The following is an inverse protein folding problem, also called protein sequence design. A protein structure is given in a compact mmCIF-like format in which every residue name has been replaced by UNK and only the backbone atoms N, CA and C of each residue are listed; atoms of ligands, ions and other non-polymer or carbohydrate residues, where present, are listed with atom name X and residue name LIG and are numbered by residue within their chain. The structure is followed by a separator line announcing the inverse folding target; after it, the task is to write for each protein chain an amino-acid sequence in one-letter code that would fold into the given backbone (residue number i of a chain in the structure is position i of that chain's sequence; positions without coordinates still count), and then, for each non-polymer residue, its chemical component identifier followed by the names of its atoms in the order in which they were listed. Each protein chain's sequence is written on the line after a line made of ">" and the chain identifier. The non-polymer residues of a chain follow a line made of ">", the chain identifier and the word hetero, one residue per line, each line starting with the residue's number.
data_IF_428969148469
#
_entry.id   IF_428969148469
#
_cell.length_a   1.000
_cell.length_b   1.000
_cell.length_c   1.000
_cell.angle_alpha   90.00
_cell.angle_beta   90.00
_cell.angle_gamma   90.00
#
_symmetry.space_group_name_H-M   'P 1'
#
loop_
_entity.id
_entity.type
_entity.pdbx_description
1 polymer ?
#
# COMPACT_ATOMS: atom_id res chain seq x y z
N UNK A 1 6.74 -24.63 13.10
CA UNK A 1 7.00 -23.58 13.42
C UNK A 1 6.79 -22.91 12.23
N UNK A 2 5.87 -21.84 12.37
CA UNK A 2 5.69 -20.48 11.11
C UNK A 2 6.24 -19.80 10.75
N UNK A 3 7.69 -19.97 9.61
CA UNK A 3 8.94 -19.49 9.16
C UNK A 3 8.06 -18.14 8.71
N UNK A 4 8.70 -17.15 9.25
CA UNK A 4 7.78 -15.63 8.88
C UNK A 4 9.18 -15.11 8.64
N UNK A 5 9.11 -14.48 7.28
CA UNK A 5 10.37 -13.95 6.90
C UNK A 5 10.13 -12.51 6.21
N UNK A 6 11.29 -11.38 6.61
CA UNK A 6 11.17 -10.12 6.17
C UNK A 6 12.17 -8.99 4.98
N UNK A 7 11.81 -8.36 4.08
CA UNK A 7 12.61 -7.98 3.23
C UNK A 7 12.45 -6.61 3.20
N UNK A 8 13.29 -5.58 3.43
CA UNK A 8 12.98 -4.21 2.43
C UNK A 8 13.08 -3.90 0.65
N UNK A 9 12.26 -2.76 0.68
CA UNK A 9 12.43 -2.29 -0.52
C UNK A 9 13.12 -0.78 -0.71
N UNK A 10 13.46 -0.27 -1.21
CA UNK A 10 13.20 1.12 -1.40
C UNK A 10 12.84 1.18 -2.49
N UNK A 11 11.98 2.59 -2.32
CA UNK A 11 10.68 2.74 -3.39
C UNK A 11 11.20 4.76 -3.17
N UNK A 12 10.11 5.24 -4.68
CA UNK A 12 9.84 6.68 -4.90
C UNK A 12 9.48 7.17 -3.25
N UNK A 13 8.31 6.00 -3.02
CA UNK A 13 7.37 6.80 -1.14
C UNK A 13 7.81 6.67 0.17
N UNK A 14 9.22 6.00 -0.44
CA UNK A 14 10.24 5.47 0.88
C UNK A 14 10.59 4.10 1.35
N UNK A 15 11.11 3.70 2.29
CA UNK A 15 11.49 2.38 2.35
C UNK A 15 10.14 1.45 2.58
N UNK A 16 9.80 0.40 1.91
CA UNK A 16 8.72 -0.53 2.34
C UNK A 16 9.25 -1.79 3.07
N UNK A 17 8.89 -1.86 3.75
CA UNK A 17 8.90 -3.54 4.85
C UNK A 17 8.01 -4.57 4.06
N UNK A 18 8.13 -5.62 3.70
CA UNK A 18 7.80 -6.41 3.25
C UNK A 18 7.73 -7.87 4.37
N UNK A 19 6.85 -8.21 4.16
CA UNK A 19 6.73 -9.80 5.51
C UNK A 19 5.75 -10.71 4.88
N UNK A 20 6.81 -11.78 5.03
CA UNK A 20 5.51 -13.04 4.08
C UNK A 20 6.00 -14.36 5.29
N UNK A 21 4.91 -14.98 5.44
CA UNK A 21 4.48 -16.39 6.27
C UNK A 21 4.78 -17.40 4.72
N UNK A 22 4.00 -18.72 5.61
CA UNK A 22 4.11 -19.39 4.64
C UNK A 22 2.77 -19.69 3.47
N UNK A 23 1.89 -18.68 3.80
CA UNK A 23 0.79 -19.21 3.07
C UNK A 23 0.96 -17.51 1.87
N UNK A 24 1.49 -16.72 2.32
CA UNK A 24 1.73 -15.46 1.35
C UNK A 24 2.50 -14.40 1.66
N UNK A 25 2.19 -13.46 1.35
CA UNK A 25 2.69 -11.86 1.87
C UNK A 25 1.66 -11.47 2.81
N UNK A 26 2.07 -11.38 4.28
CA UNK A 26 0.99 -10.75 5.44
C UNK A 26 0.85 -9.43 5.68
N UNK A 27 2.06 -8.53 5.00
CA UNK A 27 1.82 -7.16 4.95
C UNK A 27 3.01 -6.93 4.02
N UNK A 28 2.97 -5.66 3.60
CA UNK A 28 3.69 -4.25 2.98
C UNK A 28 3.95 -3.02 3.52
N UNK A 29 4.35 -2.51 3.99
CA UNK A 29 4.36 -1.32 5.03
C UNK A 29 5.50 -0.55 4.55
N UNK A 30 4.90 0.95 4.33
CA UNK A 30 6.41 2.08 4.74
C UNK A 30 6.88 1.67 6.49
N UNK A 31 8.03 1.30 6.43
CA UNK A 31 8.80 1.28 7.41
C UNK A 31 8.90 2.66 8.55
N UNK A 32 8.57 3.29 7.98
CA UNK A 32 8.35 4.44 9.14
C UNK A 32 7.00 4.51 9.80
N UNK A 33 6.13 3.97 9.58
CA UNK A 33 5.02 3.34 9.73
C UNK A 33 4.53 2.21 10.70
N UNK A 34 5.52 1.29 10.91
CA UNK A 34 5.53 0.12 11.65
C UNK A 34 5.85 0.49 12.91
N UNK A 35 5.30 0.15 14.31
CA UNK A 35 5.26 0.33 15.14
C UNK A 35 6.23 -0.29 15.95
N UNK A 36 5.51 -1.92 15.14
CA UNK A 36 6.63 -3.07 16.42
C UNK A 36 7.54 -3.24 14.96
N UNK A 37 8.27 -2.78 14.54
CA UNK A 37 9.53 -4.06 13.54
C UNK A 37 10.04 -5.05 14.24
N UNK A 38 9.84 -6.46 13.76
CA UNK A 38 9.69 -7.42 14.21
C UNK A 38 11.49 -7.77 14.84
N UNK A 39 12.10 -7.75 16.28
CA UNK A 39 13.40 -7.20 16.35
C UNK A 39 14.21 -8.33 15.84
N UNK A 40 13.74 -9.15 15.18
CA UNK A 40 14.43 -10.43 14.11
C UNK A 40 14.76 -9.95 12.75
N UNK A 41 14.68 -8.32 12.76
CA UNK A 41 14.92 -7.98 11.29
C UNK A 41 16.54 -8.43 11.58
N UNK A 42 17.02 -9.06 10.34
CA UNK A 42 18.45 -9.06 10.08
C UNK A 42 17.78 -9.12 8.57
N UNK A 43 18.76 -7.49 8.44
CA UNK A 43 18.56 -7.19 7.08
C UNK A 43 19.58 -8.03 6.08
N UNK A 44 18.60 -8.75 5.72
CA UNK A 44 19.35 -10.01 4.42
C UNK A 44 18.52 -9.07 2.95
N UNK A 45 19.54 -9.54 2.18
CA UNK A 45 19.93 -9.47 0.89
C UNK A 45 18.85 -10.33 0.03
N UNK A 46 18.01 -9.39 -0.85
CA UNK A 46 16.58 -10.27 -1.55
C UNK A 46 17.08 -11.48 -1.89
N UNK A 47 16.14 -12.53 -0.74
CA UNK A 47 16.07 -14.36 -1.10
C UNK A 47 15.17 -14.35 -2.08
N UNK A 48 15.29 -15.45 -2.47
CA UNK A 48 14.50 -16.01 -4.04
C UNK A 48 13.03 -16.20 -3.50
N UNK A 49 12.76 -15.95 -2.20
CA UNK A 49 10.97 -15.69 -1.80
C UNK A 49 10.67 -14.09 -1.95
N UNK A 50 11.40 -13.34 -2.07
CA UNK A 50 11.10 -11.93 -2.66
C UNK A 50 11.10 -10.95 -3.72
N UNK A 51 12.27 -11.96 -4.52
CA UNK A 51 12.47 -11.34 -5.51
C UNK A 51 11.24 -11.24 -6.92
N UNK A 52 10.49 -11.71 -6.77
CA UNK A 52 8.94 -11.57 -7.81
C UNK A 52 8.31 -10.01 -7.55
N UNK A 53 8.03 -10.40 -6.35
CA UNK A 53 7.57 -9.06 -5.57
C UNK A 53 8.30 -7.68 -5.35
N UNK A 54 9.61 -7.56 -5.70
CA UNK A 54 10.29 -6.82 -5.98
C UNK A 54 10.18 -6.62 -7.22
N UNK A 55 10.30 -7.38 -8.33
CA UNK A 55 10.60 -6.91 -9.75
C UNK A 55 9.12 -6.51 -9.86
N UNK A 56 8.18 -7.07 -9.41
CA UNK A 56 6.36 -6.14 -9.82
C UNK A 56 6.49 -4.79 -8.97
N UNK A 57 7.17 -4.72 -7.75
CA UNK A 57 7.41 -3.50 -7.20
C UNK A 57 7.94 -2.47 -8.15
N UNK A 58 9.27 -2.87 -8.69
CA UNK A 58 9.53 -1.79 -9.52
C UNK A 58 9.31 -1.73 -10.90
N UNK A 59 8.45 -2.90 -11.38
CA UNK A 59 7.63 -2.66 -12.48
C UNK A 59 6.46 -1.86 -12.50
N UNK A 60 5.86 -1.75 -11.01
CA UNK A 60 5.35 -0.73 -10.52
C UNK A 60 5.29 1.12 -11.06
N UNK A 61 6.69 0.78 -10.03
CA UNK A 61 7.35 2.08 -9.67
C UNK A 61 7.20 2.61 -11.31
N UNK A 62 7.70 2.16 -12.05
CA UNK A 62 8.30 2.61 -13.79
C UNK A 62 7.49 2.62 -14.51
N UNK A 63 5.93 2.26 -13.97
CA UNK A 63 4.55 2.02 -14.82
C UNK A 63 4.68 1.60 -15.73
N UNK A 64 5.31 0.29 -15.16
CA UNK A 64 4.86 -0.97 -16.72
C UNK A 64 3.70 -2.47 -16.00
N UNK A 65 4.01 -2.05 -14.46
CA UNK A 65 2.98 -3.26 -14.36
C UNK A 65 1.56 -2.60 -13.73
N UNK A 66 0.55 -3.09 -13.73
CA UNK A 66 -0.45 -2.65 -13.53
C UNK A 66 -1.46 -3.14 -12.39
N UNK A 67 -0.93 -4.91 -12.32
CA UNK A 67 -1.81 -5.86 -11.31
C UNK A 67 -0.48 -6.57 -10.84
N UNK A 68 -0.69 -6.90 -9.56
CA UNK A 68 0.02 -7.46 -9.29
C UNK A 68 -0.26 -8.86 -9.05
N UNK A 69 0.85 -9.98 -9.72
CA UNK A 69 0.86 -11.70 -9.17
C UNK A 69 1.36 -12.41 -8.64
N UNK A 70 1.15 -12.04 -7.12
CA UNK A 70 1.64 -12.35 -5.97
C UNK A 70 0.88 -13.52 -4.83
N UNK A 71 1.36 -14.39 -3.58
CA UNK A 71 0.83 -14.89 -3.63
C UNK A 71 0.41 -13.82 -2.03
N UNK A 72 -0.61 -13.62 -1.34
CA UNK A 72 -1.43 -12.64 -0.49
C UNK A 72 -2.03 -13.85 0.52
N UNK A 73 -1.80 -13.65 1.96
CA UNK A 73 -2.28 -14.16 2.85
C UNK A 73 -2.37 -12.70 4.05
N UNK A 74 -3.22 -11.96 3.64
CA UNK A 74 -3.91 -10.42 4.90
C UNK A 74 -4.04 -11.73 6.02
N UNK A 75 -4.08 -10.93 7.33
CA UNK A 75 -4.67 -11.61 8.45
C UNK A 75 -5.69 -10.39 8.81
N UNK A 76 -7.31 -10.96 8.96
CA UNK A 76 -7.75 -9.52 9.70
C UNK A 76 -9.20 -10.27 10.00
N UNK A 77 -9.84 -9.84 10.02
CA UNK A 77 -11.64 -10.09 10.44
C UNK A 77 -12.51 -10.27 8.93
N UNK A 78 -13.18 -11.57 8.92
CA UNK A 78 -13.50 -11.61 8.10
C UNK A 78 -14.63 -10.66 7.08
N UNK A 79 -14.92 -9.29 7.38
CA UNK A 79 -15.15 -8.01 7.28
C UNK A 79 -14.22 -7.07 6.70
N UNK A 80 -13.25 -7.25 7.32
CA UNK A 80 -11.68 -6.79 6.61
C UNK A 80 -11.36 -7.53 5.77
N UNK A 81 -10.93 -8.89 5.65
CA UNK A 81 -10.97 -9.26 4.04
C UNK A 81 -12.02 -9.20 3.15
N UNK A 82 -13.04 -8.84 3.62
CA UNK A 82 -14.28 -8.80 2.25
C UNK A 82 -13.65 -7.47 1.77
N UNK A 83 -13.49 -6.50 2.39
CA UNK A 83 -13.34 -5.39 1.92
C UNK A 83 -12.09 -4.90 1.21
N UNK A 84 -11.09 -5.65 1.87
CA UNK A 84 -9.73 -5.73 1.46
C UNK A 84 -9.89 -6.44 -0.41
N UNK A 85 -10.74 -7.90 -0.24
CA UNK A 85 -10.99 -7.97 -1.56
C UNK A 85 -11.83 -7.25 -2.71
N UNK A 86 -12.45 -6.57 -2.32
CA UNK A 86 -13.54 -5.50 -3.06
C UNK A 86 -12.33 -4.45 -3.14
N UNK A 87 -10.84 -3.94 -2.45
CA UNK A 87 -10.35 -2.79 -3.28
C UNK A 87 -9.46 -3.65 -4.75
N UNK A 88 -9.48 -4.99 -4.83
CA UNK A 88 -8.78 -5.08 -5.91
C UNK A 88 -9.61 -5.14 -6.98
N UNK A 89 -10.73 -5.10 -7.66
CA UNK A 89 -11.73 -4.76 -7.95
C UNK A 89 -11.79 -3.39 -8.70
N UNK A 90 -10.47 -2.63 -7.92
CA UNK A 90 -10.77 -0.82 -8.42
C UNK A 90 -9.27 -0.35 -9.71
N UNK A 91 -9.54 -0.87 -10.71
CA UNK A 91 -8.89 -0.31 -11.85
C UNK A 91 -7.71 0.37 -11.56
N UNK A 92 -6.24 0.17 -11.68
CA UNK A 92 -4.88 0.75 -11.93
C UNK A 92 -5.74 2.28 -12.33
N UNK A 93 -5.17 3.35 -12.14
CA UNK A 93 -5.29 5.13 -12.25
C UNK A 93 -7.09 5.37 -12.19
N UNK A 94 -7.66 4.82 -11.49
CA UNK A 94 -8.69 4.96 -11.13
C UNK A 94 -9.49 5.14 -9.85
N UNK A 95 -10.43 5.82 -9.22
CA UNK A 95 -10.96 5.76 -7.95
C UNK A 95 -12.20 5.43 -7.87
N UNK A 96 -12.45 5.05 -6.37
CA UNK A 96 -14.37 5.41 -6.67
C UNK A 96 -14.21 5.23 -4.99
N UNK A 97 -15.75 5.86 -4.16
CA UNK A 97 -15.75 6.87 -3.43
C UNK A 97 -16.29 5.43 -1.91
N UNK A 98 -16.02 5.72 -0.79
CA UNK A 98 -16.72 5.20 0.21
C UNK A 98 -17.74 4.61 0.03
N UNK A 99 -18.44 5.02 0.03
CA UNK A 99 -20.04 5.44 -0.60
C UNK A 99 -20.12 4.27 -1.53
N UNK A 100 -19.33 4.42 -2.79
CA UNK A 100 -19.66 3.59 -3.81
C UNK A 100 -19.18 1.99 -3.37
N UNK A 101 -17.94 1.74 -2.42
CA UNK A 101 -17.32 0.47 -1.70
C UNK A 101 -18.51 0.08 -0.97
N UNK A 102 -19.08 1.24 -0.20
CA UNK A 102 -19.58 0.27 0.43
C UNK A 102 -21.46 -0.21 0.00
N UNK A 103 -21.35 0.12 -1.27
CA UNK A 103 -22.53 -0.30 -1.99
C UNK A 103 -22.07 -1.54 -2.37
N UNK A 104 -20.85 -1.46 -3.55
CA UNK A 104 -20.24 -2.81 -4.07
C UNK A 104 -20.27 -4.12 -3.01
N UNK A 105 -19.91 -3.83 -1.66
CA UNK A 105 -19.93 -5.13 -0.79
C UNK A 105 -21.31 -5.32 0.03
N UNK A 106 -22.15 -4.83 -0.78
CA UNK A 106 -23.93 -5.16 -0.01
C UNK A 106 -23.82 -4.70 1.84
N UNK A 107 -23.34 -3.12 1.95
CA UNK A 107 -23.08 -2.69 3.30
C UNK A 107 -23.57 -1.16 2.63
N UNK A 108 -25.04 -0.51 2.24
CA UNK A 108 -25.55 0.42 1.98
C UNK A 108 -25.04 1.16 3.46
N UNK A 109 -25.05 2.59 3.50
CA UNK A 109 -24.51 3.20 4.32
C UNK A 109 -23.23 2.80 5.14
N UNK A 110 -22.62 1.92 4.99
CA UNK A 110 -21.60 1.68 5.91
C UNK A 110 -20.28 2.49 5.92
N UNK A 111 -20.08 3.42 5.06
CA UNK A 111 -19.15 3.81 4.52
C UNK A 111 -17.85 4.15 5.75
N UNK A 112 -18.56 4.33 6.94
CA UNK A 112 -17.39 4.62 8.22
C UNK A 112 -16.66 3.43 8.73
N UNK A 113 -17.24 2.10 8.07
CA UNK A 113 -17.01 0.70 8.37
C UNK A 113 -16.19 0.76 7.45
N UNK A 114 -16.40 0.80 6.15
CA UNK A 114 -15.32 0.73 5.55
C UNK A 114 -14.53 1.56 5.60
N UNK A 115 -13.91 2.68 5.54
CA UNK A 115 -12.70 3.75 6.39
C UNK A 115 -11.83 3.12 7.14
N UNK A 116 -12.68 2.63 8.23
CA UNK A 116 -11.78 1.41 9.31
C UNK A 116 -11.38 0.52 8.76
N UNK A 117 -12.15 -0.96 7.87
CA UNK A 117 -11.41 -1.85 7.57
C UNK A 117 -10.15 -1.00 6.64
N UNK A 118 -10.26 -0.22 5.29
CA UNK A 118 -9.28 0.36 4.41
C UNK A 118 -8.05 0.76 5.51
N UNK A 119 -8.01 1.20 6.47
CA UNK A 119 -7.21 1.69 7.12
C UNK A 119 -6.14 0.37 7.13
N UNK A 120 -7.00 -0.60 7.71
CA UNK A 120 -6.26 -1.78 8.82
C UNK A 120 -5.59 -2.64 7.19
N UNK A 121 -5.86 -2.15 5.93
CA UNK A 121 -5.03 -2.99 5.15
C UNK A 121 -3.82 -3.30 5.34
N UNK A 122 -3.32 -4.43 5.53
CA UNK A 122 -1.38 -4.45 6.18
C UNK A 122 -0.93 -4.54 4.02
N UNK A 123 -1.29 -4.62 3.29
CA UNK A 123 -0.78 -5.10 2.19
C UNK A 123 -0.98 -3.44 1.31
N UNK A 124 -0.19 -2.19 2.01
CA UNK A 124 -0.27 -1.41 0.78
C UNK A 124 0.12 -1.39 -0.51
N UNK A 125 -0.48 -0.68 -1.59
CA UNK A 125 0.52 -1.01 -3.10
C UNK A 125 -0.85 -1.83 -3.69
N UNK A 126 -0.53 -3.11 -3.28
CA UNK A 126 -0.83 -4.48 -3.75
C UNK A 126 -2.48 -4.31 -3.60
N UNK A 127 -3.06 -4.28 -2.41
CA UNK A 127 -4.42 -4.17 -2.04
C UNK A 127 -4.71 -2.82 -2.12
N UNK A 128 -5.08 -2.09 -3.04
CA UNK A 128 -4.81 -0.56 -3.47
C UNK A 128 -5.66 0.23 -2.72
N UNK A 129 -5.89 0.15 -1.29
CA UNK A 129 -6.50 1.51 -0.38
C UNK A 129 -6.51 2.89 -0.64
N UNK A 130 -5.51 3.26 -1.25
CA UNK A 130 -4.94 4.43 -1.87
C UNK A 130 -6.20 5.19 -3.25
N UNK A 131 -6.79 3.64 -3.73
CA UNK A 131 -7.73 4.24 -4.48
C UNK A 131 -9.17 5.13 -4.07
N UNK A 132 -9.72 4.66 -2.76
CA UNK A 132 -10.90 4.99 -2.07
C UNK A 132 -11.11 6.06 -1.52
N UNK A 133 -11.57 7.25 -1.70
CA UNK A 133 -11.80 8.85 -1.42
C UNK A 133 -12.68 9.09 -1.09
N UNK A 134 -13.27 10.28 -0.55
CA UNK A 134 -14.89 11.08 -0.44
C UNK A 134 -14.95 10.76 -1.56
N UNK A 135 -16.56 11.12 -0.98
CA UNK A 135 -17.87 11.20 -2.28
C UNK A 135 -17.84 12.99 -3.17
N UNK A 136 -17.18 13.60 -2.30
CA UNK A 136 -16.86 15.11 -2.56
C UNK A 136 -15.41 14.85 -3.82
N UNK A 137 -15.05 13.70 -3.58
CA UNK A 137 -13.24 14.05 -4.14
C UNK A 137 -12.54 14.25 -3.55
N UNK A 138 -12.37 14.93 -2.05
CA UNK A 138 -11.61 14.88 -1.24
C UNK A 138 -10.50 13.75 -0.67
N UNK A 139 -9.19 13.61 -0.95
CA UNK A 139 -8.47 12.90 -0.07
C UNK A 139 -8.60 12.53 1.38
N UNK A 140 -8.87 11.78 1.78
CA UNK A 140 -9.41 11.12 3.30
C UNK A 140 -8.50 9.75 3.54
N UNK A 141 -7.89 9.84 4.88
CA UNK A 141 -7.84 8.37 5.05
C UNK A 141 -6.97 7.54 4.45
N UNK A 142 -5.61 7.70 4.96
CA UNK A 142 -4.60 6.77 4.20
C UNK A 142 -3.98 6.45 5.61
N UNK A 143 -3.67 4.97 5.92
CA UNK A 143 -2.84 4.69 7.07
C UNK A 143 -1.19 4.81 6.64
N UNK A 144 -0.44 5.68 5.72
CA UNK A 144 0.64 5.72 5.18
C UNK A 144 0.64 7.23 4.86
N UNK A 145 -0.29 8.17 5.34
CA UNK A 145 -0.62 9.41 5.28
C UNK A 145 -1.36 9.98 3.78
N UNK A 146 -1.48 10.68 3.72
CA UNK A 146 -2.34 11.70 2.49
C UNK A 146 -1.28 11.96 1.46
N UNK A 147 -0.17 12.43 1.74
CA UNK A 147 1.56 12.56 0.91
C UNK A 147 1.74 11.55 -0.16
N UNK A 148 1.39 10.58 1.18
CA UNK A 148 1.61 9.31 0.26
C UNK A 148 0.68 8.52 -0.71
N UNK A 149 -0.45 9.01 -0.38
CA UNK A 149 -2.07 8.69 -1.18
C UNK A 149 -1.77 9.43 -2.35
N UNK A 150 -1.92 10.75 -2.10
CA UNK A 150 -1.63 11.71 -3.75
C UNK A 150 -0.32 11.19 -4.52
N UNK A 151 1.00 10.83 -3.98
CA UNK A 151 2.06 10.27 -4.31
C UNK A 151 1.84 8.77 -5.19
N UNK A 152 0.55 8.18 -4.95
CA UNK A 152 0.64 6.95 -5.88
C UNK A 152 -0.59 7.17 -6.42
N UNK A 153 -1.73 7.89 -6.20
CA UNK A 153 -2.80 8.88 -7.41
C UNK A 153 -1.74 9.18 -8.81
N UNK A 154 -1.20 9.91 -8.16
CA UNK A 154 -0.38 10.60 -9.21
C UNK A 154 0.36 9.80 -9.93
N UNK A 155 0.94 9.00 -9.35
CA UNK A 155 2.20 7.44 -10.36
C UNK A 155 0.81 7.11 -11.08
N UNK A 156 -0.26 6.82 -10.69
CA UNK A 156 -1.18 5.97 -11.58
C UNK A 156 -1.88 7.03 -12.40
N UNK A 157 -1.80 7.78 -12.68
CA UNK A 157 -1.83 8.87 -13.46
C UNK A 157 -0.65 9.25 -14.74
N UNK A 158 0.53 8.16 -14.37
CA UNK A 158 1.36 8.51 -15.26
C UNK A 158 2.48 9.91 -14.99
N UNK A 159 1.62 10.64 -13.96
CA UNK A 159 2.16 12.35 -13.35
C UNK A 159 3.70 11.85 -12.44
N UNK A 160 4.27 10.79 -12.38
CA UNK A 160 5.45 10.51 -11.34
C UNK A 160 6.21 11.00 -12.09
N UNK A 161 6.57 12.12 -12.16
CA UNK A 161 7.84 12.96 -13.04
C UNK A 161 7.55 14.66 -12.48
N UNK A 162 8.00 15.02 -11.47
CA UNK A 162 8.05 16.67 -11.42
C UNK A 162 8.45 16.73 -10.31
N UNK A 163 8.47 15.64 -9.09
CA UNK A 163 9.00 16.23 -7.73
C UNK A 163 10.50 15.35 -7.18
N UNK A 164 11.19 15.80 -7.72
CA UNK A 164 12.81 15.21 -7.67
C UNK A 164 13.70 16.66 -7.09
N UNK A 165 13.85 17.23 -5.72
CA UNK A 165 14.77 18.23 -5.51
C UNK A 165 14.14 19.36 -5.40
N UNK A 166 13.78 20.23 -4.15
CA UNK A 166 14.28 21.49 -3.20
C UNK A 166 13.43 21.20 -2.38
N UNK A 167 13.72 21.16 -1.07
CA UNK A 167 14.79 22.21 -0.49
C UNK A 167 15.36 21.74 0.57
N UNK A 168 16.65 21.44 0.69
CA UNK A 168 17.56 21.42 2.07
C UNK A 168 18.80 21.63 1.41
N UNK A 169 19.17 23.20 1.41
CA UNK A 169 20.51 24.14 1.38
C UNK A 169 20.25 25.43 1.61
N UNK A 170 19.28 25.64 3.03
CA UNK A 170 19.59 26.93 3.36
C UNK A 170 19.29 26.86 4.87
N UNK A 171 20.39 26.93 5.63
CA UNK A 171 20.93 27.10 6.94
C UNK A 171 21.83 26.80 7.67
N UNK A 172 23.25 26.88 7.15
CA UNK A 172 24.47 27.28 7.68
C UNK A 172 25.16 28.12 6.90
N UNK A 173 24.72 29.81 7.45
CA UNK A 173 25.96 30.39 7.20
C UNK A 173 25.48 31.37 8.35
N UNK A 174 24.93 31.54 9.64
CA UNK A 174 25.63 32.75 10.24
C UNK A 174 26.19 32.36 11.45
#
# INVERSE_FOLDING_TARGET
>A
MDRVISAFFKSPIGNLLAVKGNGGFTSLNLLKNCRKIPLKIKLQTPKPEFEDLFDQLTAYFSGTLRTFKVSLDPKGTPFQVNVWKALNSIPYGSTISYKTLAQKIGTPGGARAIGAANRENPLLIIVPCHRVIGSDGNLTGYSAGLDIKKALLEHEKGNLGAKTHTEQQKSFNR
#
